data_IF_653107710244
#
_entry.id   IF_653107710244
#
_cell.length_a   1.000
_cell.length_b   1.000
_cell.length_c   1.000
_cell.angle_alpha   90.00
_cell.angle_beta   90.00
_cell.angle_gamma   90.00
#
_symmetry.space_group_name_H-M   'P 1'
#
loop_
_entity.id
_entity.type
_entity.pdbx_description
1 polymer ?
#
# COMPACT_ATOMS: atom_id res chain seq x y z
N UNK A 1 -15.75 10.36 -8.23
CA UNK A 1 -15.57 8.93 -9.27
C UNK A 1 -15.41 9.21 -10.59
N UNK A 2 -13.68 9.30 -10.65
CA UNK A 2 -13.98 9.55 -12.48
C UNK A 2 -13.16 8.09 -12.79
N UNK A 3 -13.97 7.88 -13.50
CA UNK A 3 -13.72 6.49 -14.11
C UNK A 3 -12.98 6.47 -15.60
N UNK A 4 -11.54 6.45 -15.79
CA UNK A 4 -10.90 6.55 -16.84
C UNK A 4 -10.15 5.11 -17.57
N UNK A 5 -10.89 4.21 -17.92
CA UNK A 5 -10.62 2.84 -18.38
C UNK A 5 -10.00 3.14 -19.78
N UNK A 6 -8.46 3.69 -19.24
CA UNK A 6 -7.48 3.35 -20.64
C UNK A 6 -6.70 2.13 -20.66
N UNK A 7 -7.55 1.55 -21.22
CA UNK A 7 -7.31 -0.27 -21.60
C UNK A 7 -7.14 -1.30 -20.50
N UNK A 8 -6.52 -0.96 -19.41
CA UNK A 8 -6.40 -1.95 -18.33
C UNK A 8 -6.00 -1.27 -17.38
N UNK A 9 -6.91 0.29 -16.57
CA UNK A 9 -6.38 0.67 -15.08
C UNK A 9 -7.46 1.49 -14.96
N UNK A 10 -7.90 0.84 -13.66
CA UNK A 10 -8.76 1.77 -12.82
C UNK A 10 -7.89 3.17 -12.08
N UNK A 11 -8.47 4.24 -12.09
CA UNK A 11 -8.53 5.36 -11.71
C UNK A 11 -9.44 5.50 -10.49
N UNK A 12 -8.67 6.24 -9.28
CA UNK A 12 -9.38 6.72 -8.64
C UNK A 12 -9.05 7.92 -7.82
N UNK A 13 -9.31 9.24 -7.96
CA UNK A 13 -9.48 10.76 -7.33
C UNK A 13 -10.19 11.24 -6.28
N UNK A 14 -9.41 11.71 -5.68
CA UNK A 14 -10.51 12.41 -4.01
C UNK A 14 -10.22 11.74 -3.04
N UNK A 15 -8.74 12.08 -2.20
CA UNK A 15 -8.98 11.67 -0.87
C UNK A 15 -9.36 10.02 -0.72
N UNK A 16 -8.56 9.18 -1.47
CA UNK A 16 -8.74 7.29 -1.71
C UNK A 16 -8.28 6.71 -0.42
N UNK A 17 -9.35 5.92 -0.52
CA UNK A 17 -8.68 4.88 0.83
C UNK A 17 -9.00 3.62 0.14
N UNK A 18 -7.88 2.87 -0.20
CA UNK A 18 -7.64 1.60 -0.64
C UNK A 18 -7.33 0.51 0.27
N UNK A 19 -7.53 -0.48 0.06
CA UNK A 19 -7.65 -2.16 1.08
C UNK A 19 -6.87 -3.20 0.14
N UNK A 20 -6.26 -4.19 0.42
CA UNK A 20 -5.92 -4.90 -0.02
C UNK A 20 -5.03 -6.13 1.02
N UNK A 21 -5.60 -7.51 1.26
CA UNK A 21 -5.14 -8.14 2.35
C UNK A 21 -4.89 -7.45 3.63
N UNK A 22 -4.12 -7.12 4.16
CA UNK A 22 -3.51 -6.77 5.62
C UNK A 22 -3.03 -5.33 5.58
N UNK A 23 -3.24 -4.59 4.25
CA UNK A 23 -2.83 -3.63 4.09
C UNK A 23 -3.75 -1.91 4.07
N UNK A 24 -3.51 -1.39 4.23
CA UNK A 24 -4.07 -0.05 4.14
C UNK A 24 -3.53 1.09 3.50
N UNK A 25 -3.73 1.94 2.09
CA UNK A 25 -3.37 2.93 1.42
C UNK A 25 -4.22 3.93 1.87
N UNK A 26 -3.73 5.33 2.04
CA UNK A 26 -4.47 6.44 2.10
C UNK A 26 -3.68 7.61 0.60
N UNK A 27 -4.32 8.01 0.16
CA UNK A 27 -3.79 8.83 -1.17
C UNK A 27 -4.59 9.77 -2.03
N UNK A 28 -4.60 10.76 -2.69
CA UNK A 28 -5.06 12.08 -3.32
C UNK A 28 -5.32 11.71 -4.43
N UNK A 29 -4.79 9.99 -5.57
CA UNK A 29 -5.17 9.29 -6.53
C UNK A 29 -4.23 8.19 -6.28
N UNK A 30 -5.34 7.68 -6.40
CA UNK A 30 -4.60 5.54 -6.50
C UNK A 30 -5.23 5.06 -8.29
N UNK A 31 -4.20 4.46 -8.49
CA UNK A 31 -3.93 3.80 -9.95
C UNK A 31 -3.65 2.49 -9.42
N UNK A 32 -4.48 1.22 -9.55
CA UNK A 32 -4.83 0.36 -9.98
C UNK A 32 -4.57 -0.28 -11.49
N UNK A 33 -3.61 -1.03 -11.89
CA UNK A 33 -3.66 -1.84 -13.34
C UNK A 33 -3.48 -3.31 -13.39
N UNK A 34 -3.77 -3.87 -14.20
CA UNK A 34 -4.26 -4.92 -14.36
C UNK A 34 -3.75 -5.93 -15.20
N UNK A 35 -3.07 -6.98 -14.91
CA UNK A 35 -2.65 -7.97 -16.40
C UNK A 35 -3.61 -8.06 -16.99
N UNK A 36 -3.19 -8.12 -18.19
CA UNK A 36 -4.02 -8.60 -19.56
C UNK A 36 -4.18 -10.13 -19.78
N UNK A 37 -5.56 -10.71 -19.52
CA UNK A 37 -6.02 -11.83 -19.98
C UNK A 37 -5.57 -12.19 -20.96
N UNK A 38 -4.50 -13.20 -21.51
CA UNK A 38 -4.12 -14.01 -22.37
C UNK A 38 -5.79 -14.94 -22.69
N UNK A 39 -6.33 -14.32 -23.35
CA UNK A 39 -7.87 -16.02 -23.28
C UNK A 39 -7.45 -17.48 -23.43
N UNK A 40 -7.60 -18.20 -22.48
CA UNK A 40 -7.30 -19.29 -22.72
C UNK A 40 -8.22 -20.04 -21.94
N UNK A 41 -9.42 -20.85 -21.96
CA UNK A 41 -10.27 -20.87 -21.39
C UNK A 41 -9.65 -22.38 -20.00
N UNK A 42 -10.60 -22.06 -19.03
CA UNK A 42 -10.42 -22.80 -18.11
C UNK A 42 -11.34 -22.89 -16.69
N UNK A 43 -13.15 -22.94 -17.14
CA UNK A 43 -13.21 -23.96 -15.24
C UNK A 43 -13.60 -22.67 -14.06
N UNK A 44 -14.93 -22.43 -14.47
CA UNK A 44 -15.58 -21.55 -13.02
C UNK A 44 -15.75 -23.06 -12.37
N UNK A 45 -15.84 -22.56 -10.65
CA UNK A 45 -16.07 -22.75 -9.57
C UNK A 45 -15.64 -22.07 -8.69
N UNK A 46 -16.58 -20.77 -7.65
CA UNK A 46 -17.50 -21.20 -7.29
C UNK A 46 -17.37 -20.84 -5.75
N UNK A 47 -17.65 -19.64 -5.09
CA UNK A 47 -18.50 -19.79 -3.82
C UNK A 47 -19.30 -18.11 -3.48
N UNK A 48 -20.85 -18.73 -3.71
CA UNK A 48 -21.38 -17.75 -2.90
C UNK A 48 -21.52 -18.43 -1.29
N UNK A 49 -22.19 -17.10 -0.80
CA UNK A 49 -22.71 -16.94 0.60
C UNK A 49 -21.60 -16.53 1.95
N UNK A 50 -21.75 -15.90 2.37
CA UNK A 50 -23.02 -15.68 3.28
C UNK A 50 -23.11 -13.44 3.67
N UNK A 51 -24.41 -13.68 3.38
CA UNK A 51 -25.29 -12.28 3.54
C UNK A 51 -25.10 -12.60 5.73
N UNK A 52 -25.13 -10.94 6.67
CA UNK A 52 -26.10 -10.91 7.22
C UNK A 52 -25.53 -9.85 7.91
N UNK A 53 -26.59 -8.14 8.16
CA UNK A 53 -26.09 -6.87 8.95
C UNK A 53 -25.75 -7.04 10.41
N UNK A 54 -25.22 -5.60 10.76
CA UNK A 54 -25.99 -4.60 10.94
C UNK A 54 -25.15 -3.72 11.72
N UNK A 55 -25.51 -2.29 11.59
CA UNK A 55 -25.42 -1.02 12.40
C UNK A 55 -24.18 -0.97 13.59
N UNK A 56 -23.73 -0.10 13.56
CA UNK A 56 -24.00 1.10 13.35
C UNK A 56 -23.01 2.43 13.96
N UNK A 57 -22.94 3.82 13.91
CA UNK A 57 -22.05 4.74 14.49
C UNK A 57 -22.01 6.11 13.61
N UNK A 58 -22.90 6.97 13.19
CA UNK A 58 -22.77 8.11 12.50
C UNK A 58 -21.32 9.07 12.79
N UNK A 59 -20.47 9.82 12.27
CA UNK A 59 -20.59 10.88 10.66
C UNK A 59 -19.18 11.42 10.76
N UNK A 60 -19.01 11.72 10.04
CA UNK A 60 -19.31 12.73 8.60
C UNK A 60 -18.78 12.61 7.65
N UNK A 61 -18.65 12.65 6.62
CA UNK A 61 -18.51 13.70 5.10
C UNK A 61 -17.21 12.87 4.52
N UNK A 62 -16.96 12.46 3.85
CA UNK A 62 -16.19 12.05 2.21
C UNK A 62 -16.45 10.73 1.38
N UNK A 63 -16.76 11.36 0.12
CA UNK A 63 -17.14 10.17 -0.86
C UNK A 63 -15.83 9.55 -1.34
N UNK A 64 -15.49 8.87 -0.34
CA UNK A 64 -14.12 8.21 -0.53
C UNK A 64 -14.77 6.58 -0.88
N UNK A 65 -14.10 6.27 -2.81
CA UNK A 65 -14.12 4.88 -3.00
C UNK A 65 -14.01 3.92 -2.41
N UNK A 66 -14.09 3.08 -1.63
CA UNK A 66 -13.33 1.79 -0.98
C UNK A 66 -13.25 0.81 -1.51
N UNK A 67 -12.21 0.60 -2.45
CA UNK A 67 -11.88 -0.23 -3.56
C UNK A 67 -11.06 -1.88 -2.76
N UNK A 68 -11.94 -2.96 -3.00
CA UNK A 68 -11.26 -3.67 -2.51
C UNK A 68 -10.01 -4.18 -4.06
N UNK A 69 -8.89 -4.46 -4.00
CA UNK A 69 -7.39 -4.26 -4.87
C UNK A 69 -7.22 -6.01 -5.28
N UNK A 70 -7.86 -6.81 -5.42
CA UNK A 70 -8.25 -7.91 -5.87
C UNK A 70 -6.93 -8.93 -6.43
N UNK A 71 -7.27 -10.01 -6.68
CA UNK A 71 -6.34 -11.09 -7.32
C UNK A 71 -5.90 -10.91 -8.92
N UNK A 72 -6.30 -10.03 -9.42
CA UNK A 72 -5.66 -9.51 -11.51
C UNK A 72 -5.19 -8.17 -11.21
N UNK A 73 -4.78 -7.85 -9.89
CA UNK A 73 -4.06 -6.68 -10.57
C UNK A 73 -2.20 -6.83 -10.06
N UNK A 74 -1.89 -6.50 -11.16
CA UNK A 74 -0.48 -6.04 -11.69
C UNK A 74 0.37 -5.10 -10.85
N UNK A 75 0.09 -4.25 -10.42
CA UNK A 75 0.19 -2.71 -9.58
C UNK A 75 -0.45 -1.73 -8.89
N UNK A 76 -0.32 -1.55 -8.09
CA UNK A 76 -1.24 -0.11 -7.36
C UNK A 76 0.36 0.54 -7.46
N UNK A 77 -0.80 2.19 -8.05
CA UNK A 77 0.33 3.43 -7.56
C UNK A 77 -0.75 4.30 -7.05
N UNK A 78 0.18 4.57 -5.37
CA UNK A 78 -0.87 5.82 -4.82
C UNK A 78 0.06 6.87 -5.12
N UNK A 79 -0.23 8.41 -5.21
CA UNK A 79 0.32 9.53 -5.78
C UNK A 79 -0.93 10.36 -4.60
N UNK A 80 0.14 11.43 -4.08
CA UNK A 80 -0.10 12.46 -3.56
C UNK A 80 -0.63 12.19 -1.78
N UNK A 81 0.27 13.02 -1.34
CA UNK A 81 0.17 12.42 0.28
C UNK A 81 -0.33 11.03 0.67
N UNK A 82 0.74 10.42 0.54
CA UNK A 82 0.44 8.78 0.14
C UNK A 82 0.47 8.35 1.80
N UNK A 83 -0.16 7.77 2.28
CA UNK A 83 0.17 7.00 3.98
C UNK A 83 0.03 5.47 3.88
N UNK A 84 0.18 4.39 4.09
CA UNK A 84 0.48 3.30 3.93
C UNK A 84 0.41 2.76 5.62
N UNK A 85 -0.17 1.87 5.78
CA UNK A 85 -0.57 0.72 7.12
C UNK A 85 -0.62 -0.57 6.86
N UNK A 86 0.34 -1.37 7.56
CA UNK A 86 0.72 -2.71 7.35
C UNK A 86 0.93 -3.31 7.89
N UNK A 87 -0.01 -4.34 8.91
CA UNK A 87 0.04 -4.90 10.64
C UNK A 87 0.91 -3.38 11.23
N UNK A 88 2.09 -3.62 12.02
CA UNK A 88 2.71 -2.73 12.99
C UNK A 88 3.46 -1.78 11.71
N UNK A 89 3.59 -1.55 11.14
CA UNK A 89 4.42 -0.68 9.94
C UNK A 89 3.48 0.57 9.29
N UNK A 90 3.97 1.57 9.62
CA UNK A 90 3.25 2.91 9.13
C UNK A 90 4.43 3.44 7.89
N UNK A 91 3.27 3.83 7.04
CA UNK A 91 4.75 4.60 6.09
C UNK A 91 4.03 5.81 5.41
N UNK A 92 4.83 6.87 5.17
CA UNK A 92 4.08 7.92 4.75
C UNK A 92 4.90 8.56 2.87
N UNK A 93 4.62 8.94 2.12
CA UNK A 93 5.49 9.23 1.24
C UNK A 93 5.30 10.32 0.33
N UNK A 94 5.78 10.49 -1.41
CA UNK A 94 4.66 11.24 -2.25
C UNK A 94 4.22 10.43 -2.78
N UNK A 95 4.93 9.08 -3.36
CA UNK A 95 4.34 8.51 -3.93
C UNK A 95 4.97 6.91 -3.87
N UNK A 96 3.91 5.52 -3.89
CA UNK A 96 3.83 4.91 -3.72
C UNK A 96 3.99 3.63 -4.80
N UNK A 97 4.69 2.22 -5.40
CA UNK A 97 4.38 1.51 -6.26
C UNK A 97 4.36 0.48 -5.39
N UNK A 98 2.78 -0.23 -5.51
CA UNK A 98 3.16 -1.73 -5.24
C UNK A 98 2.87 -2.85 -6.43
N UNK A 99 3.96 -3.28 -6.29
CA UNK A 99 4.17 -4.54 -7.43
C UNK A 99 3.58 -5.53 -6.45
N UNK A 100 2.45 -6.41 -7.16
CA UNK A 100 1.54 -7.39 -6.49
C UNK A 100 1.91 -9.06 -6.63
N UNK A 101 2.78 -9.14 -7.73
CA UNK A 101 3.40 -10.04 -8.23
C UNK A 101 4.19 -10.49 -7.27
N UNK A 102 5.25 -9.49 -6.94
CA UNK A 102 6.64 -9.39 -6.32
C UNK A 102 6.50 -9.15 -4.78
N UNK A 103 5.19 -8.61 -4.17
CA UNK A 103 5.29 -8.22 -3.23
C UNK A 103 6.30 -7.31 -2.64
N UNK A 104 6.25 -6.43 -3.65
CA UNK A 104 7.14 -5.25 -3.55
C UNK A 104 6.39 -4.05 -3.43
N UNK A 105 6.87 -3.63 -2.28
CA UNK A 105 6.19 -1.45 -2.07
C UNK A 105 7.62 -1.15 -2.38
N UNK A 106 7.51 0.25 -3.10
CA UNK A 106 8.44 1.09 -3.86
C UNK A 106 8.03 2.51 -3.29
N UNK A 107 8.61 3.37 -2.07
CA UNK A 107 8.33 4.75 -1.88
C UNK A 107 9.08 5.34 -2.22
N UNK A 108 8.18 6.89 -2.82
CA UNK A 108 9.66 8.00 -2.89
C UNK A 108 9.10 8.68 -2.72
N UNK A 109 9.62 10.23 -3.00
CA UNK A 109 9.61 11.61 -2.35
C UNK A 109 9.18 12.05 -1.10
N UNK A 110 10.53 12.06 -0.52
CA UNK A 110 10.65 12.06 0.81
C UNK A 110 9.98 10.64 1.94
N UNK A 111 10.16 9.32 1.30
CA UNK A 111 9.61 8.51 2.25
C UNK A 111 10.08 8.43 3.51
N UNK A 112 9.14 7.68 4.88
CA UNK A 112 9.29 7.58 5.88
C UNK A 112 8.80 6.15 6.12
N UNK A 113 9.92 5.06 6.67
CA UNK A 113 8.35 3.98 7.24
C UNK A 113 9.17 3.90 8.48
N UNK A 114 8.01 3.88 9.34
CA UNK A 114 8.28 3.36 10.62
C UNK A 114 7.98 2.23 11.44
N UNK A 115 8.74 1.20 11.86
CA UNK A 115 8.62 -0.68 12.24
C UNK A 115 8.48 -0.25 13.84
N UNK A 116 7.39 0.08 14.01
CA UNK A 116 7.28 -0.10 15.91
C UNK A 116 8.29 1.39 16.13
N UNK A 117 9.01 0.97 16.73
CA UNK A 117 9.87 2.18 17.53
C UNK A 117 10.81 2.64 16.50
N UNK A 118 11.34 1.90 15.97
CA UNK A 118 12.43 2.27 14.39
C UNK A 118 12.01 3.13 13.30
N UNK A 119 12.56 4.08 13.23
CA UNK A 119 12.20 5.12 12.08
C UNK A 119 13.04 5.35 10.86
N UNK A 120 13.03 4.71 9.35
CA UNK A 120 13.88 4.78 8.55
C UNK A 120 13.36 5.89 7.81
N UNK A 121 14.43 6.28 6.92
CA UNK A 121 14.40 7.58 6.38
C UNK A 121 15.62 7.35 4.67
N UNK A 122 15.37 7.99 3.41
CA UNK A 122 15.67 7.40 2.69
C UNK A 122 15.35 8.49 0.76
N UNK A 123 15.99 8.55 0.02
CA UNK A 123 15.69 8.93 -1.60
C UNK A 123 14.11 7.94 -1.77
N UNK A 124 14.68 6.35 -1.73
CA UNK A 124 13.87 5.50 -2.00
C UNK A 124 14.16 4.51 -0.99
N UNK A 125 13.06 4.32 -0.27
CA UNK A 125 12.61 2.79 0.69
C UNK A 125 11.50 1.66 -0.19
N UNK A 126 12.29 0.66 -0.56
CA UNK A 126 11.92 -0.30 -1.14
C UNK A 126 11.25 -1.14 0.45
N UNK A 127 9.68 -1.88 0.40
CA UNK A 127 9.51 -2.62 1.69
C UNK A 127 9.00 -4.09 1.07
N UNK A 128 9.42 -5.41 0.99
CA UNK A 128 9.24 -6.34 0.42
C UNK A 128 8.46 -7.07 1.61
N UNK A 129 7.05 -7.10 1.65
CA UNK A 129 6.25 -7.62 2.34
C UNK A 129 6.22 -8.88 2.61
N UNK A 130 6.96 -9.78 1.87
CA UNK A 130 6.80 -11.25 1.82
C UNK A 130 8.02 -11.77 3.16
N UNK A 131 8.65 -11.06 2.88
CA UNK A 131 10.17 -10.77 3.73
C UNK A 131 10.13 -10.10 5.06
N UNK A 132 9.21 -9.17 5.19
CA UNK A 132 9.07 -8.08 6.23
C UNK A 132 10.22 -7.74 6.18
N UNK A 133 11.13 -7.43 5.44
CA UNK A 133 11.91 -6.61 5.00
C UNK A 133 12.37 -5.09 4.38
N UNK A 134 13.09 -4.36 5.15
CA UNK A 134 13.52 -2.91 4.47
C UNK A 134 14.54 -2.71 3.51
N UNK A 135 15.19 -2.28 2.36
CA UNK A 135 16.16 -1.31 1.82
C UNK A 135 16.00 0.07 1.57
N UNK A 136 17.07 0.08 2.08
CA UNK A 136 17.01 2.33 2.23
C UNK A 136 17.99 2.37 0.76
N UNK A 137 17.71 2.88 -0.13
CA UNK A 137 18.68 3.71 -1.07
C UNK A 137 18.84 5.01 -1.09
N UNK A 138 20.25 5.66 -0.47
CA UNK A 138 20.43 6.85 -0.79
C UNK A 138 20.65 7.08 -2.08
N UNK A 139 19.67 8.23 -2.57
CA UNK A 139 19.88 8.81 -4.01
C UNK A 139 20.92 9.80 -3.95
N UNK A 140 21.10 10.85 -4.54
CA UNK A 140 23.01 11.31 -5.32
C UNK A 140 21.77 12.91 -4.24
N UNK A 141 20.93 12.92 -3.72
CA UNK A 141 20.26 14.54 -3.11
C UNK A 141 20.20 14.31 -1.60
N UNK A 142 20.09 13.16 -1.34
CA UNK A 142 19.75 12.68 0.43
C UNK A 142 21.12 11.70 1.15
N UNK A 143 21.11 11.55 2.35
CA UNK A 143 21.72 10.95 3.03
C UNK A 143 20.89 10.37 3.26
N UNK A 144 20.77 8.20 3.64
CA UNK A 144 20.50 7.78 4.72
C UNK A 144 19.82 7.92 6.06
N UNK A 145 19.26 7.96 6.70
CA UNK A 145 19.04 8.12 7.65
C UNK A 145 17.88 7.36 8.74
N UNK A 146 18.39 6.19 8.80
CA UNK A 146 17.70 5.26 9.97
C UNK A 146 18.53 5.24 11.61
N UNK A 147 17.20 5.88 12.22
CA UNK A 147 17.03 5.80 13.90
C UNK A 147 16.26 4.32 14.18
N UNK A 148 17.49 3.48 14.32
CA UNK A 148 17.33 2.29 15.32
C UNK A 148 17.39 2.39 16.63
N UNK A 149 16.58 2.46 17.52
CA UNK A 149 16.36 1.88 18.76
C UNK A 149 16.30 0.68 19.12
N UNK A 150 17.78 0.15 19.73
CA UNK A 150 17.83 -1.35 19.92
C UNK A 150 17.58 -0.87 21.82
N UNK A 151 16.11 -2.02 21.81
CA UNK A 151 16.02 -2.22 23.47
C UNK A 151 17.34 -2.62 24.13
N UNK A 152 18.56 -1.89 24.92
CA UNK A 152 19.36 -2.00 25.83
C UNK A 152 18.29 -3.38 26.42
N UNK A 153 18.68 -4.50 25.68
CA UNK A 153 18.58 -5.44 27.38
C UNK A 153 19.04 -5.44 28.12
N UNK A 154 18.91 -4.72 29.40
CA UNK A 154 20.16 -4.90 30.40
C UNK A 154 20.91 -5.81 30.75
N UNK A 155 21.72 -5.28 30.98
CA UNK A 155 23.14 -5.85 31.49
C UNK A 155 22.37 -5.97 33.17
N UNK A 156 21.95 -6.81 33.78
CA UNK A 156 21.02 -7.03 35.26
C UNK A 156 22.05 -8.68 35.38
N UNK A 157 23.23 -8.05 36.24
CA UNK A 157 23.85 -9.12 37.32
C UNK A 157 23.29 -10.67 37.98
#
# INVERSE_FOLDING_TARGET
>A
MVYSQTENAVVFIGNVHGTQKDMAIWAAKITAYFTEKNDGKAGQKGQKDQKGGQKGGQEAGQAGGQGDFGSKIDRIVAEGSVRLVSGKNEGACSRLVYHVADGVIRMEGNPILRDGQNTVRGDVIKFYIHENRSEVLSGTQRRVEAIFYQQDKGAGK
#
